data_IF_580843074222
#
_entry.id   IF_580843074222
#
_cell.length_a   1.000
_cell.length_b   1.000
_cell.length_c   1.000
_cell.angle_alpha   90.00
_cell.angle_beta   90.00
_cell.angle_gamma   90.00
#
_symmetry.space_group_name_H-M   'P 1'
#
loop_
_entity.id
_entity.type
_entity.pdbx_description
1 polymer ?
#
# COMPACT_ATOMS: atom_id res chain seq x y z
N UNK A 1 67.43 33.51 -51.18
CA UNK A 1 66.49 33.80 -51.76
C UNK A 1 65.45 33.40 -52.43
N UNK A 2 64.63 32.54 -51.82
CA UNK A 2 63.32 32.89 -51.32
C UNK A 2 62.62 31.74 -50.46
N UNK A 3 62.69 31.72 -48.76
CA UNK A 3 61.60 31.05 -48.07
C UNK A 3 60.93 29.51 -48.40
N UNK A 4 61.93 28.36 -47.94
CA UNK A 4 60.91 27.37 -46.90
C UNK A 4 59.58 27.92 -46.43
N UNK A 5 58.58 27.67 -46.51
CA UNK A 5 57.21 27.71 -45.87
C UNK A 5 56.57 26.65 -45.37
N UNK A 6 57.41 25.94 -44.03
CA UNK A 6 56.66 25.40 -43.13
C UNK A 6 55.67 24.84 -43.02
N UNK A 7 55.59 24.39 -42.58
CA UNK A 7 53.73 23.11 -42.40
C UNK A 7 53.38 23.90 -40.93
N UNK A 8 52.21 24.63 -40.79
CA UNK A 8 52.24 24.90 -39.27
C UNK A 8 50.23 24.56 -39.10
N UNK A 9 50.46 23.42 -38.81
CA UNK A 9 49.04 22.74 -38.24
C UNK A 9 48.90 23.36 -36.96
N UNK A 10 47.98 24.19 -37.19
CA UNK A 10 47.71 25.14 -36.05
C UNK A 10 46.51 24.80 -35.02
N UNK A 11 46.62 22.98 -34.98
CA UNK A 11 45.66 22.41 -34.19
C UNK A 11 46.38 21.82 -32.77
N UNK A 12 45.81 22.22 -31.55
CA UNK A 12 46.92 22.43 -30.31
C UNK A 12 46.02 20.94 -29.91
N UNK A 13 46.68 20.01 -29.38
CA UNK A 13 46.16 18.64 -29.01
C UNK A 13 45.51 19.18 -27.46
N UNK A 14 44.04 19.29 -27.79
CA UNK A 14 42.97 19.32 -26.53
C UNK A 14 43.85 18.06 -25.26
N UNK A 15 43.89 18.89 -23.97
CA UNK A 15 44.66 18.12 -22.93
C UNK A 15 43.60 16.85 -22.38
N UNK A 16 43.81 15.90 -23.03
CA UNK A 16 42.84 14.74 -22.56
C UNK A 16 43.28 13.80 -21.25
N UNK A 17 43.22 15.18 -20.22
CA UNK A 17 43.28 14.01 -18.90
C UNK A 17 42.43 13.46 -18.12
N UNK A 18 42.83 12.38 -17.74
CA UNK A 18 42.73 10.70 -17.70
C UNK A 18 41.49 10.88 -16.09
N UNK A 19 40.95 12.15 -16.26
CA UNK A 19 39.65 11.69 -15.10
C UNK A 19 38.37 11.08 -15.87
N UNK A 20 38.39 10.74 -17.48
CA UNK A 20 37.22 10.43 -17.59
C UNK A 20 36.63 9.28 -16.99
N UNK A 21 37.67 8.00 -16.67
CA UNK A 21 37.35 6.71 -15.76
C UNK A 21 36.60 6.83 -14.56
N UNK A 22 37.38 7.73 -13.59
CA UNK A 22 36.93 8.73 -12.44
C UNK A 22 35.55 8.68 -12.81
N UNK A 23 34.90 10.04 -13.63
CA UNK A 23 33.66 10.15 -13.95
C UNK A 23 33.00 9.43 -13.94
N UNK A 24 32.95 8.16 -15.06
CA UNK A 24 32.31 7.41 -14.94
C UNK A 24 31.91 6.67 -13.52
N UNK A 25 33.05 6.38 -12.59
CA UNK A 25 32.86 5.55 -11.44
C UNK A 25 31.94 6.22 -10.44
N UNK A 26 31.86 7.79 -10.70
CA UNK A 26 31.10 8.49 -10.23
C UNK A 26 29.56 8.59 -10.93
N UNK A 27 29.65 8.61 -11.75
CA UNK A 27 28.26 9.10 -12.24
C UNK A 27 27.53 7.46 -12.41
N UNK A 28 28.14 6.17 -12.17
CA UNK A 28 27.36 4.45 -12.11
C UNK A 28 27.53 4.81 -10.67
N UNK A 29 28.41 5.68 -9.40
CA UNK A 29 27.61 5.11 -7.86
C UNK A 29 26.97 6.45 -7.46
N UNK A 30 26.54 7.31 -8.06
CA UNK A 30 25.59 8.40 -7.90
C UNK A 30 24.31 7.95 -8.31
N UNK A 31 24.33 7.21 -9.65
CA UNK A 31 23.04 6.18 -10.57
C UNK A 31 22.39 4.86 -9.56
N UNK A 32 23.39 4.47 -9.04
CA UNK A 32 23.20 3.06 -8.29
C UNK A 32 22.90 3.71 -7.19
N UNK A 33 22.75 4.76 -6.37
CA UNK A 33 22.19 5.43 -5.24
C UNK A 33 20.97 5.86 -5.55
N UNK A 34 20.56 6.35 -6.77
CA UNK A 34 19.29 6.81 -7.32
C UNK A 34 18.42 5.46 -7.47
N UNK A 35 18.68 4.85 -8.27
CA UNK A 35 18.09 3.53 -7.99
C UNK A 35 17.82 2.83 -7.01
N UNK A 36 18.36 2.59 -5.58
CA UNK A 36 18.29 2.11 -4.46
C UNK A 36 17.56 3.12 -3.56
N UNK A 37 17.53 4.48 -3.91
CA UNK A 37 16.40 5.54 -3.47
C UNK A 37 14.99 4.98 -4.27
N UNK A 38 15.08 5.15 -5.14
CA UNK A 38 13.54 4.69 -5.67
C UNK A 38 12.98 3.43 -5.31
N UNK A 39 14.10 2.42 -5.32
CA UNK A 39 13.37 0.44 -5.05
C UNK A 39 12.77 1.18 -3.20
N UNK A 40 13.59 1.63 -2.79
CA UNK A 40 13.33 2.04 -1.32
C UNK A 40 11.83 2.83 -1.27
N UNK A 41 11.26 4.00 -2.03
CA UNK A 41 10.22 4.26 -2.35
C UNK A 41 9.27 3.36 -2.90
N UNK A 42 9.40 3.12 -3.40
CA UNK A 42 8.52 1.36 -4.48
C UNK A 42 7.94 0.21 -3.42
N UNK A 43 9.08 0.40 -2.26
CA UNK A 43 8.71 -1.00 -1.29
C UNK A 43 7.90 0.09 -0.21
N UNK A 44 7.69 1.29 -0.16
CA UNK A 44 7.19 2.04 0.98
C UNK A 44 6.10 1.89 0.51
N UNK A 45 5.49 2.50 -1.01
CA UNK A 45 4.09 2.63 -1.20
C UNK A 45 3.64 1.56 -1.70
N UNK A 46 4.26 0.15 -1.69
CA UNK A 46 3.71 -1.62 -1.83
C UNK A 46 3.31 -1.55 -0.38
N UNK A 47 4.05 -1.33 0.85
CA UNK A 47 3.54 -1.69 2.05
C UNK A 47 2.16 -0.56 2.44
N UNK A 48 2.47 0.75 1.35
CA UNK A 48 0.85 1.30 2.01
C UNK A 48 -0.32 0.85 1.27
N UNK A 49 -0.33 0.38 0.13
CA UNK A 49 -1.12 0.19 -0.27
C UNK A 49 -1.85 -1.59 -0.14
N UNK A 50 -1.02 -2.59 0.52
CA UNK A 50 -0.99 -3.53 0.99
C UNK A 50 -2.56 -2.95 2.53
N UNK A 51 -1.96 -2.20 3.34
CA UNK A 51 -2.61 -1.83 4.40
C UNK A 51 -3.96 -0.92 3.80
N UNK A 52 -3.80 -0.36 2.96
CA UNK A 52 -5.59 0.38 2.27
C UNK A 52 -6.12 -0.86 1.73
N UNK A 53 -5.92 -1.97 1.45
CA UNK A 53 -6.47 -2.94 0.66
C UNK A 53 -7.01 -3.78 1.86
N UNK A 54 -6.48 -3.99 2.92
CA UNK A 54 -7.55 -4.99 4.23
C UNK A 54 -8.13 -3.79 5.09
N UNK A 55 -7.90 -2.32 4.73
CA UNK A 55 -9.31 -1.47 5.32
C UNK A 55 -10.50 -1.83 4.22
N UNK A 56 -10.17 -1.87 3.16
CA UNK A 56 -11.34 -1.97 2.07
C UNK A 56 -11.63 -3.38 1.83
N UNK A 57 -10.94 -4.48 2.44
CA UNK A 57 -11.51 -5.64 2.32
C UNK A 57 -12.71 -5.80 4.06
N UNK A 58 -12.12 -5.20 4.72
CA UNK A 58 -12.62 -4.96 5.99
C UNK A 58 -13.95 -4.32 5.89
N UNK A 59 -14.27 -3.36 5.12
CA UNK A 59 -15.23 -2.70 4.91
C UNK A 59 -16.16 -3.21 4.27
N UNK A 60 -16.00 -4.43 3.48
CA UNK A 60 -16.47 -5.04 2.26
C UNK A 60 -16.85 -6.09 3.42
N UNK A 61 -16.34 -6.79 4.12
CA UNK A 61 -17.01 -7.65 4.81
C UNK A 61 -18.30 -7.28 5.84
N UNK A 62 -18.04 -6.00 6.57
CA UNK A 62 -18.72 -5.53 7.25
C UNK A 62 -19.88 -4.82 6.69
N UNK A 63 -19.79 -4.31 5.26
CA UNK A 63 -20.86 -4.03 4.56
C UNK A 63 -21.83 -4.98 3.97
N UNK A 64 -21.59 -6.24 3.96
CA UNK A 64 -21.79 -7.57 3.48
C UNK A 64 -23.18 -7.82 4.38
N UNK A 65 -22.25 -8.14 5.66
CA UNK A 65 -22.72 -8.38 6.98
C UNK A 65 -24.08 -7.74 7.36
N UNK A 66 -23.92 -6.21 7.02
CA UNK A 66 -25.11 -5.50 6.67
C UNK A 66 -26.38 -5.54 6.05
N UNK A 67 -25.51 -5.58 4.91
CA UNK A 67 -26.87 -6.27 3.81
C UNK A 67 -27.66 -6.77 3.85
N UNK A 68 -27.27 -8.15 4.79
CA UNK A 68 -27.83 -9.29 5.26
C UNK A 68 -28.64 -9.19 6.10
N UNK A 69 -28.19 -8.51 7.07
CA UNK A 69 -29.47 -8.02 8.41
C UNK A 69 -30.11 -7.12 7.67
N UNK A 70 -29.86 -6.18 6.86
CA UNK A 70 -31.06 -5.15 6.04
C UNK A 70 -32.18 -6.46 4.94
N UNK A 71 -31.89 -7.29 4.45
CA UNK A 71 -32.45 -8.06 3.62
C UNK A 71 -33.43 -9.07 5.16
N UNK A 72 -32.69 -9.61 6.16
CA UNK A 72 -33.43 -10.05 6.42
C UNK A 72 -33.82 -9.44 8.48
N UNK A 73 -33.95 -8.25 7.91
CA UNK A 73 -34.29 -7.21 9.10
C UNK A 73 -35.42 -7.14 10.18
N UNK A 74 -36.60 -8.48 9.71
CA UNK A 74 -37.54 -8.77 10.71
C UNK A 74 -36.77 -9.76 12.03
N UNK A 75 -35.21 -10.22 11.99
CA UNK A 75 -34.34 -11.45 12.26
C UNK A 75 -33.13 -10.65 12.99
N UNK A 76 -33.37 -9.49 13.24
CA UNK A 76 -31.75 -8.83 13.66
C UNK A 76 -31.22 -9.55 14.83
N UNK A 77 -31.82 -10.02 15.58
CA UNK A 77 -31.24 -10.88 16.84
C UNK A 77 -30.58 -11.93 16.46
N UNK A 78 -30.82 -12.90 15.50
CA UNK A 78 -29.93 -13.94 15.14
C UNK A 78 -28.79 -13.41 14.52
N UNK A 79 -28.48 -12.30 14.06
CA UNK A 79 -27.35 -12.03 13.67
C UNK A 79 -26.33 -11.40 14.85
N UNK A 80 -27.07 -11.31 15.82
CA UNK A 80 -25.63 -11.23 16.71
C UNK A 80 -24.82 -12.11 17.16
N UNK A 81 -23.47 -11.90 17.18
CA UNK A 81 -22.67 -12.81 17.24
C UNK A 81 -21.26 -12.41 17.89
N UNK A 82 -21.06 -13.48 18.59
CA UNK A 82 -19.20 -13.13 19.74
C UNK A 82 -18.25 -12.94 18.85
N UNK A 83 -17.21 -12.18 18.82
CA UNK A 83 -15.77 -12.04 17.76
C UNK A 83 -15.46 -13.47 17.06
N UNK A 84 -15.53 -13.63 16.65
CA UNK A 84 -15.80 -14.63 15.22
C UNK A 84 -14.83 -14.75 14.17
N UNK A 85 -13.90 -15.42 13.64
CA UNK A 85 -13.01 -16.20 13.20
C UNK A 85 -13.81 -16.06 11.73
N UNK A 86 -13.32 -14.63 10.54
CA UNK A 86 -13.29 -14.81 9.64
C UNK A 86 -12.51 -16.11 8.30
N UNK A 87 -12.77 -16.34 7.81
CA UNK A 87 -12.34 -17.50 6.59
C UNK A 87 -11.33 -16.59 6.32
N UNK A 88 -10.32 -17.02 5.59
CA UNK A 88 -8.77 -16.81 4.99
C UNK A 88 -9.12 -16.21 3.57
N UNK A 89 -10.03 -16.49 2.75
CA UNK A 89 -11.10 -15.76 1.95
C UNK A 89 -10.95 -14.38 1.86
N UNK A 90 -11.45 -13.72 3.43
CA UNK A 90 -11.75 -12.55 3.26
C UNK A 90 -10.64 -11.62 3.77
N UNK A 91 -9.49 -11.75 2.88
CA UNK A 91 -8.49 -11.47 2.80
C UNK A 91 -7.75 -10.50 4.02
N UNK A 92 -7.94 -11.06 5.11
CA UNK A 92 -8.10 -10.07 6.22
C UNK A 92 -6.54 -10.98 7.07
N UNK A 93 -5.96 -10.69 7.68
CA UNK A 93 -4.75 -11.94 8.02
C UNK A 93 -5.27 -11.83 9.63
N UNK A 94 -5.16 -12.97 9.96
CA UNK A 94 -5.81 -13.24 11.28
C UNK A 94 -7.77 -12.45 11.51
N UNK A 95 -8.39 -12.22 10.48
CA UNK A 95 -9.30 -11.20 10.68
C UNK A 95 -10.48 -12.04 11.23
N UNK A 96 -11.16 -10.92 12.53
CA UNK A 96 -12.41 -11.60 13.36
C UNK A 96 -13.68 -10.42 12.88
N UNK A 97 -14.86 -10.70 13.25
CA UNK A 97 -15.70 -10.21 13.25
C UNK A 97 -16.50 -10.25 14.83
N UNK A 98 -17.08 -9.25 14.86
CA UNK A 98 -18.50 -9.13 15.88
C UNK A 98 -19.61 -8.34 14.78
N UNK A 99 -20.75 -8.81 15.41
CA UNK A 99 -22.05 -7.99 15.41
C UNK A 99 -22.96 -7.65 17.13
N UNK A 100 -22.83 -6.40 16.94
CA UNK A 100 -23.87 -6.50 18.24
C UNK A 100 -25.22 -5.66 18.00
N UNK A 101 -26.42 -6.31 18.41
CA UNK A 101 -27.48 -5.11 18.43
C UNK A 101 -28.43 -4.52 19.30
N UNK A 102 -28.53 -3.46 19.39
CA UNK A 102 -28.87 -2.36 20.72
C UNK A 102 -30.31 -1.85 20.24
N UNK A 103 -31.47 -2.79 20.14
CA UNK A 103 -32.66 -2.03 19.40
C UNK A 103 -32.64 -1.94 18.10
N UNK A 104 -32.50 -1.09 17.19
CA UNK A 104 -32.63 -0.75 15.94
C UNK A 104 -31.26 -0.51 15.96
N UNK A 105 -30.34 -0.18 16.50
CA UNK A 105 -28.68 -0.01 16.14
C UNK A 105 -27.71 -1.66 16.05
N UNK A 106 -27.42 -1.46 15.01
CA UNK A 106 -26.55 -2.66 14.62
C UNK A 106 -24.97 -1.75 14.62
N UNK A 107 -24.47 -2.71 15.14
CA UNK A 107 -22.92 -1.98 15.16
C UNK A 107 -22.41 -3.29 14.88
N UNK A 108 -21.53 -3.34 13.61
CA UNK A 108 -20.61 -4.36 13.36
C UNK A 108 -19.31 -4.04 13.71
N UNK A 109 -18.23 -4.53 13.74
CA UNK A 109 -17.08 -5.05 14.04
C UNK A 109 -15.64 -5.51 13.42
N UNK A 110 -15.39 -5.31 12.34
CA UNK A 110 -14.29 -6.10 11.76
C UNK A 110 -12.85 -5.74 12.50
N UNK A 111 -11.70 -6.45 12.78
CA UNK A 111 -10.29 -6.83 13.35
C UNK A 111 -10.11 -7.38 12.43
N UNK A 112 -8.11 -6.81 12.39
CA UNK A 112 -6.85 -7.69 11.78
C UNK A 112 -6.53 -7.33 12.10
N UNK A 113 -5.05 -8.46 12.11
CA UNK A 113 -3.25 -7.92 12.53
C UNK A 113 -2.92 -8.54 11.35
N UNK A 114 -2.04 -7.70 10.40
CA UNK A 114 -1.03 -8.28 9.68
C UNK A 114 -0.08 -8.58 10.05
N UNK A 115 0.98 -10.23 9.46
CA UNK A 115 1.75 -10.64 10.47
C UNK A 115 3.02 -9.51 10.68
N UNK A 116 3.41 -9.88 11.89
CA UNK A 116 4.56 -8.49 12.46
C UNK A 116 3.95 -6.75 12.58
N UNK A 117 2.52 -6.41 12.23
CA UNK A 117 2.08 -4.97 12.40
C UNK A 117 1.06 -5.53 13.57
N UNK A 118 0.92 -3.95 14.11
CA UNK A 118 -0.16 -3.45 15.41
C UNK A 118 -1.67 -4.26 15.07
N UNK A 119 -2.56 -4.71 14.87
CA UNK A 119 -4.11 -4.94 15.24
C UNK A 119 -4.71 -3.33 15.39
N UNK A 120 -5.30 -4.05 13.84
CA UNK A 120 -6.46 -2.42 13.47
C UNK A 120 -8.01 -2.91 13.44
N UNK A 121 -8.42 -1.71 13.48
CA UNK A 121 -10.09 -2.38 13.87
C UNK A 121 -11.12 -1.31 12.67
N UNK A 122 -12.34 -1.58 11.78
CA UNK A 122 -13.20 -1.02 11.66
C UNK A 122 -14.34 -1.40 11.95
N UNK A 123 -15.04 -0.39 12.46
CA UNK A 123 -16.50 -0.37 12.87
C UNK A 123 -17.78 0.63 12.25
N UNK A 124 -18.51 -0.53 11.88
CA UNK A 124 -19.79 0.25 11.25
C UNK A 124 -21.08 0.40 11.84
N UNK A 125 -21.74 1.18 12.05
CA UNK A 125 -23.29 1.49 13.15
C UNK A 125 -24.57 1.68 12.02
N UNK A 126 -25.44 1.50 11.98
CA UNK A 126 -26.34 1.80 11.06
C UNK A 126 -27.67 1.74 12.23
N UNK A 127 -28.84 1.89 11.86
CA UNK A 127 -30.18 1.92 12.23
C UNK A 127 -30.99 1.12 11.22
N UNK A 128 -31.25 0.06 11.38
CA UNK A 128 -32.20 -0.93 10.73
C UNK A 128 -33.53 -0.61 11.56
N UNK A 129 -34.80 -0.79 11.15
CA UNK A 129 -35.88 -0.71 11.32
C UNK A 129 -36.56 -1.71 10.77
N UNK A 130 -37.35 -2.79 11.60
CA UNK A 130 -37.86 -4.05 11.01
C UNK A 130 -39.48 -3.20 10.26
N UNK A 131 -39.96 -4.19 9.84
CA UNK A 131 -41.23 -3.57 8.48
C UNK A 131 -42.37 -4.08 10.01
N UNK A 132 -42.87 -2.58 10.25
CA UNK A 132 -44.04 -2.38 11.64
C UNK A 132 -45.57 -3.54 10.93
#
# INVERSE_FOLDING_TARGET
>A
MLKDHTRDNLLPPCSQKGSAILEGLIAILIFSLGILALIGLQASAMKATTASKFRVDASLVANQRIANMWADRDNLAAYVEPVTALPASAGLPSGTRQTQVAGTLVTVTVRWQPPGGMASNYVTRTNIVGNS
#
